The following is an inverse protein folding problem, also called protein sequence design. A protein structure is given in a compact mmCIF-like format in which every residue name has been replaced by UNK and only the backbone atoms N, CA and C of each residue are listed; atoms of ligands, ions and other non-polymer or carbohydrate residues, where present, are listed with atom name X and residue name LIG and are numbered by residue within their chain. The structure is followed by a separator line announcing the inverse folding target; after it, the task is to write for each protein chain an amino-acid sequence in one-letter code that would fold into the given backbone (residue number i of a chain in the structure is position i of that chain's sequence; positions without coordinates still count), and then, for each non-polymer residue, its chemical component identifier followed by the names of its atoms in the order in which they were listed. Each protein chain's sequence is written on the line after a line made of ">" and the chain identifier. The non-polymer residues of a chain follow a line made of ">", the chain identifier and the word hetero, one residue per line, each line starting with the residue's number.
data_IF_481280026807
#
_entry.id   IF_481280026807
#
_cell.length_a   1.000
_cell.length_b   1.000
_cell.length_c   1.000
_cell.angle_alpha   90.00
_cell.angle_beta   90.00
_cell.angle_gamma   90.00
#
_symmetry.space_group_name_H-M   'P 1'
#
loop_
_entity.id
_entity.type
_entity.pdbx_description
1 polymer ?
#
# COMPACT_ATOMS: atom_id res chain seq x y z
N UNK A 1 -38.43 -31.83 67.55
CA UNK A 1 -39.52 -31.99 66.99
C UNK A 1 -40.17 -31.24 65.78
N UNK A 2 -40.92 -31.56 64.56
CA UNK A 2 -41.05 -33.25 64.11
C UNK A 2 -40.26 -33.00 62.58
N UNK A 3 -40.69 -34.62 62.16
CA UNK A 3 -40.96 -35.64 61.74
C UNK A 3 -41.39 -35.32 60.03
N UNK A 4 -41.27 -35.55 59.18
CA UNK A 4 -42.11 -36.88 58.74
C UNK A 4 -40.89 -37.27 57.37
N UNK A 5 -40.28 -38.34 57.10
CA UNK A 5 -40.64 -39.38 56.03
C UNK A 5 -41.37 -39.23 55.12
N UNK A 6 -40.89 -39.94 53.58
CA UNK A 6 -41.05 -41.38 53.16
C UNK A 6 -40.34 -41.37 52.44
N UNK A 7 -40.23 -42.34 51.02
CA UNK A 7 -40.34 -44.00 51.61
C UNK A 7 -38.87 -44.49 50.34
N UNK A 8 -39.21 -45.93 50.22
CA UNK A 8 -38.22 -46.64 49.37
C UNK A 8 -39.13 -47.57 48.15
N UNK A 9 -38.55 -48.19 47.13
CA UNK A 9 -38.33 -49.43 46.79
C UNK A 9 -37.61 -49.71 45.19
N UNK A 10 -36.28 -50.14 45.18
CA UNK A 10 -36.73 -51.95 44.80
C UNK A 10 -36.76 -52.05 43.45
N UNK A 11 -35.99 -52.83 43.29
CA UNK A 11 -35.88 -53.90 42.04
C UNK A 11 -35.56 -53.63 40.76
N UNK A 12 -34.64 -54.34 39.61
CA UNK A 12 -34.45 -55.46 39.24
C UNK A 12 -33.41 -55.85 38.46
N UNK A 13 -32.27 -56.47 38.20
CA UNK A 13 -32.48 -57.76 37.59
C UNK A 13 -31.68 -57.73 36.11
N UNK A 14 -30.86 -58.36 36.27
CA UNK A 14 -30.25 -59.33 34.98
C UNK A 14 -30.05 -58.44 33.35
N UNK A 15 -29.56 -58.96 32.52
CA UNK A 15 -28.57 -60.48 32.15
C UNK A 15 -27.30 -59.77 31.34
N UNK A 16 -26.55 -59.84 31.13
CA UNK A 16 -25.62 -60.73 30.00
C UNK A 16 -24.89 -60.00 29.03
N UNK A 17 -23.76 -60.01 28.70
CA UNK A 17 -22.98 -59.75 27.44
C UNK A 17 -21.26 -59.04 27.24
N UNK A 18 -20.64 -60.15 27.49
CA UNK A 18 -19.14 -61.11 27.02
C UNK A 18 -18.19 -60.10 26.37
N UNK A 19 -16.79 -60.69 26.43
CA UNK A 19 -15.90 -59.49 26.60
C UNK A 19 -15.12 -59.15 25.58
N UNK A 20 -15.09 -57.90 25.13
CA UNK A 20 -13.79 -57.33 24.13
C UNK A 20 -12.92 -56.37 24.71
N UNK A 21 -11.75 -56.94 23.98
CA UNK A 21 -10.26 -56.25 24.42
C UNK A 21 -10.72 -54.75 24.27
N UNK A 22 -9.64 -54.12 25.40
CA UNK A 22 -9.15 -52.40 25.21
C UNK A 22 -7.64 -52.61 24.30
N UNK A 23 -8.43 -52.41 22.71
CA UNK A 23 -7.19 -51.92 22.07
C UNK A 23 -7.23 -50.26 22.59
N UNK A 24 -6.20 -49.83 22.91
CA UNK A 24 -5.80 -48.56 23.04
C UNK A 24 -5.63 -47.80 21.54
N UNK A 25 -6.73 -47.00 20.94
CA UNK A 25 -6.96 -46.16 19.89
C UNK A 25 -5.92 -44.74 20.55
N UNK A 26 -4.81 -44.41 20.02
CA UNK A 26 -3.90 -42.98 19.40
C UNK A 26 -4.27 -42.54 18.98
N UNK A 27 -4.65 -41.41 19.87
CA UNK A 27 -5.07 -40.16 19.24
C UNK A 27 -3.69 -39.44 18.63
N UNK A 28 -4.45 -39.08 17.19
CA UNK A 28 -3.45 -38.42 15.73
C UNK A 28 -2.97 -37.47 16.71
N UNK A 29 -1.35 -36.93 16.65
CA UNK A 29 -0.48 -35.90 17.36
C UNK A 29 -1.20 -34.93 16.35
N UNK A 30 -1.13 -33.36 17.30
CA UNK A 30 -1.48 -32.25 17.52
C UNK A 30 -1.17 -31.76 15.73
N UNK A 31 0.05 -32.13 15.16
CA UNK A 31 1.26 -31.86 13.84
C UNK A 31 0.24 -32.71 12.72
N UNK A 32 -0.35 -34.15 13.08
CA UNK A 32 -1.21 -34.64 11.96
C UNK A 32 -2.79 -33.72 11.86
N UNK A 33 -3.32 -33.15 12.94
CA UNK A 33 -4.28 -32.18 12.72
C UNK A 33 -3.89 -30.79 12.10
N UNK A 34 -3.13 -30.32 12.28
CA UNK A 34 -2.62 -29.08 11.59
C UNK A 34 -2.31 -29.26 9.80
N UNK A 35 -2.01 -30.75 10.03
CA UNK A 35 -1.34 -31.08 8.13
C UNK A 35 -2.81 -30.89 7.42
N UNK A 36 -4.16 -31.98 8.41
CA UNK A 36 -4.79 -32.05 7.61
C UNK A 36 -5.98 -30.61 6.81
N UNK A 37 -5.72 -29.51 8.21
CA UNK A 37 -6.49 -28.45 8.36
C UNK A 37 -6.03 -27.26 7.33
N UNK A 38 -4.71 -27.18 7.08
CA UNK A 38 -3.69 -26.30 5.92
C UNK A 38 -4.13 -26.91 4.95
N UNK A 39 -4.27 -28.25 4.57
CA UNK A 39 -4.37 -28.81 3.12
C UNK A 39 -5.89 -28.39 2.79
N UNK A 40 -6.68 -28.32 3.49
CA UNK A 40 -7.93 -27.57 3.88
C UNK A 40 -8.39 -26.09 2.77
N UNK A 41 -7.43 -25.52 3.44
CA UNK A 41 -7.57 -24.40 3.01
C UNK A 41 -6.90 -23.53 1.31
N UNK A 42 -5.81 -24.02 1.25
CA UNK A 42 -5.38 -24.23 -0.03
C UNK A 42 -6.70 -24.62 -1.29
N UNK A 43 -7.33 -25.37 -1.07
CA UNK A 43 -7.95 -26.20 -2.17
C UNK A 43 -9.05 -25.06 -2.16
N UNK A 44 -9.84 -24.44 -1.28
CA UNK A 44 -10.63 -23.39 -1.69
C UNK A 44 -11.18 -22.10 -1.74
N UNK A 45 -10.64 -21.79 -3.08
CA UNK A 45 -10.29 -20.18 -3.57
C UNK A 45 -12.17 -19.39 -3.23
N UNK A 46 -12.23 -18.54 -1.68
CA UNK A 46 -13.27 -18.05 -1.20
C UNK A 46 -12.78 -16.72 -0.94
N UNK A 47 -13.30 -15.54 -1.26
CA UNK A 47 -12.84 -13.95 -0.57
C UNK A 47 -14.37 -13.75 0.57
N UNK A 48 -13.77 -12.98 1.04
CA UNK A 48 -14.09 -12.01 1.99
C UNK A 48 -14.74 -12.44 3.41
N UNK A 49 -14.24 -11.44 4.52
CA UNK A 49 -14.47 -10.77 5.98
C UNK A 49 -13.87 -11.33 6.76
N UNK A 50 -13.09 -10.53 7.62
CA UNK A 50 -12.77 -10.30 9.14
C UNK A 50 -13.71 -11.05 10.02
N UNK A 51 -12.05 -11.80 10.41
CA UNK A 51 -12.35 -13.03 11.66
C UNK A 51 -11.32 -12.11 12.66
N UNK A 52 -11.78 -11.39 13.32
CA UNK A 52 -11.20 -10.82 14.69
C UNK A 52 -9.74 -11.83 14.95
N UNK A 53 -9.24 -11.43 15.05
CA UNK A 53 -7.54 -12.60 15.04
C UNK A 53 -7.46 -12.18 16.80
N UNK A 54 -8.48 -11.21 17.73
CA UNK A 54 -7.81 -11.03 19.52
C UNK A 54 -8.54 -12.34 20.00
N UNK A 55 -9.40 -13.26 19.99
CA UNK A 55 -10.07 -14.03 20.71
C UNK A 55 -8.88 -15.68 20.57
N UNK A 56 -7.80 -15.61 19.74
CA UNK A 56 -7.22 -17.07 19.66
C UNK A 56 -6.28 -16.91 20.03
N UNK A 57 -5.63 -15.50 20.75
CA UNK A 57 -4.07 -14.75 21.19
C UNK A 57 -4.43 -15.07 22.76
N UNK A 58 -5.41 -15.16 23.40
CA UNK A 58 -5.11 -14.85 24.86
C UNK A 58 -4.85 -16.80 25.19
N UNK A 59 -5.10 -17.55 24.26
CA UNK A 59 -5.60 -19.18 24.66
C UNK A 59 -3.47 -19.56 25.62
N UNK A 60 -2.54 -18.68 24.78
CA UNK A 60 -0.99 -19.35 25.12
C UNK A 60 -0.25 -18.65 25.69
N UNK A 61 -0.62 -17.57 26.33
CA UNK A 61 -0.18 -17.17 27.65
C UNK A 61 1.48 -16.62 27.50
N UNK A 62 1.85 -15.93 26.14
CA UNK A 62 3.27 -15.83 25.56
C UNK A 62 3.18 -13.91 25.82
N UNK A 63 4.13 -13.35 26.28
CA UNK A 63 4.21 -12.13 26.41
C UNK A 63 3.93 -11.22 25.20
N UNK A 64 2.93 -10.33 25.45
CA UNK A 64 2.51 -9.65 24.48
C UNK A 64 3.55 -7.64 24.45
N UNK A 65 4.81 -8.16 23.27
CA UNK A 65 5.37 -7.49 23.43
C UNK A 65 5.94 -7.81 21.76
N UNK A 66 5.62 -6.36 21.24
CA UNK A 66 6.31 -5.80 19.94
C UNK A 66 5.44 -6.31 18.62
N UNK A 67 4.25 -6.79 18.36
CA UNK A 67 3.54 -6.69 17.23
C UNK A 67 2.80 -5.49 16.79
N UNK A 68 3.38 -4.41 16.77
CA UNK A 68 1.98 -3.22 16.00
C UNK A 68 3.18 -2.76 15.34
N UNK A 69 2.94 -3.06 14.06
CA UNK A 69 3.44 -2.31 12.82
C UNK A 69 4.24 -2.98 11.43
N UNK A 70 4.25 -4.51 11.58
CA UNK A 70 5.11 -5.14 11.06
C UNK A 70 4.30 -5.18 9.92
N UNK A 71 3.96 -4.70 8.80
CA UNK A 71 3.41 -4.92 7.40
C UNK A 71 4.28 -5.99 6.89
N UNK A 72 3.99 -7.36 7.16
CA UNK A 72 4.53 -8.18 6.23
C UNK A 72 4.38 -8.32 4.98
N UNK A 73 5.53 -7.50 4.18
CA UNK A 73 5.22 -7.49 3.10
C UNK A 73 5.65 -8.88 2.27
N UNK A 74 4.39 -9.16 1.30
CA UNK A 74 4.82 -10.58 1.08
C UNK A 74 5.59 -10.58 -0.40
N UNK A 75 6.59 -10.47 -0.41
CA UNK A 75 7.06 -10.49 -2.19
C UNK A 75 6.40 -11.08 -3.20
N UNK A 76 5.76 -10.24 -3.57
CA UNK A 76 5.03 -10.88 -5.08
C UNK A 76 6.34 -11.77 -6.14
N UNK A 77 6.25 -12.91 -6.27
CA UNK A 77 6.81 -13.85 -7.04
C UNK A 77 7.10 -13.15 -8.27
N UNK A 78 7.47 -11.72 -8.98
CA UNK A 78 7.66 -11.09 -10.06
C UNK A 78 8.04 -9.95 -9.70
N UNK A 79 9.17 -9.68 -9.83
CA UNK A 79 9.56 -8.09 -9.78
C UNK A 79 8.42 -7.19 -11.14
N UNK A 80 7.77 -6.94 -10.04
CA UNK A 80 6.34 -6.26 -11.39
C UNK A 80 7.32 -4.40 -11.34
N UNK A 81 7.34 -4.26 -12.55
CA UNK A 81 7.57 -2.73 -12.61
C UNK A 81 7.12 -1.54 -12.16
N UNK A 82 8.25 -0.43 -11.65
CA UNK A 82 7.97 0.32 -10.74
C UNK A 82 8.56 1.81 -10.93
N UNK A 83 7.50 2.42 -11.09
CA UNK A 83 7.31 3.47 -11.42
C UNK A 83 8.25 4.71 -10.44
N UNK A 84 8.92 4.87 -10.61
CA UNK A 84 9.53 6.78 -9.59
C UNK A 84 9.34 7.95 -9.87
N UNK A 85 9.17 8.44 -9.08
CA UNK A 85 8.25 10.07 -9.32
C UNK A 85 8.17 11.21 -8.49
N UNK A 86 8.07 12.26 -8.72
CA UNK A 86 7.49 13.41 -7.98
C UNK A 86 6.61 14.19 -8.30
N UNK A 87 5.97 14.98 -7.14
CA UNK A 87 4.96 15.47 -7.49
C UNK A 87 5.05 16.70 -8.48
N UNK A 88 6.06 17.83 -8.30
CA UNK A 88 6.58 18.68 -8.85
C UNK A 88 6.99 18.18 -10.65
N UNK A 89 7.12 17.09 -10.89
CA UNK A 89 7.81 16.94 -12.02
C UNK A 89 6.57 17.11 -12.87
N UNK A 90 6.64 17.64 -14.28
CA UNK A 90 5.89 17.98 -15.13
C UNK A 90 5.68 16.06 -16.00
N UNK A 91 7.16 15.67 -16.21
CA UNK A 91 7.11 14.66 -17.07
C UNK A 91 6.56 13.37 -16.21
N UNK A 92 6.63 12.98 -14.86
CA UNK A 92 6.76 12.77 -14.51
C UNK A 92 4.70 12.60 -14.36
N UNK A 93 4.09 13.63 -14.02
CA UNK A 93 2.66 13.92 -14.27
C UNK A 93 2.23 13.05 -15.53
N UNK A 94 2.75 13.34 -16.34
CA UNK A 94 2.57 12.95 -18.12
C UNK A 94 2.45 11.40 -18.09
N UNK A 95 3.77 11.26 -17.70
CA UNK A 95 4.00 9.59 -17.83
C UNK A 95 3.14 8.65 -16.87
N UNK A 96 2.47 9.32 -15.75
CA UNK A 96 1.31 9.41 -14.80
C UNK A 96 0.13 8.50 -16.06
N UNK A 97 -0.30 10.18 -16.59
CA UNK A 97 -1.68 9.70 -17.41
C UNK A 97 -1.23 8.97 -18.66
N UNK A 98 -0.18 8.59 -19.30
CA UNK A 98 0.03 7.25 -19.95
C UNK A 98 0.12 5.54 -19.30
N UNK A 99 0.54 6.01 -18.20
CA UNK A 99 0.59 4.60 -17.44
C UNK A 99 -1.13 4.26 -16.82
N UNK A 100 -2.02 5.32 -16.33
CA UNK A 100 -3.17 5.23 -16.19
C UNK A 100 -3.98 4.76 -17.03
N UNK A 101 -3.62 5.15 -18.59
CA UNK A 101 -4.64 4.65 -19.80
C UNK A 101 -4.04 3.39 -19.94
N UNK A 102 -3.04 2.60 -19.61
CA UNK A 102 -2.48 1.38 -20.47
C UNK A 102 -3.09 0.50 -18.96
N UNK A 103 -3.25 0.69 -17.62
CA UNK A 103 -2.77 -0.30 -16.84
C UNK A 103 -3.96 -0.99 -16.63
N UNK A 104 -5.28 -1.46 -17.50
CA UNK A 104 -6.40 -2.26 -17.80
C UNK A 104 -6.18 -3.02 -18.79
N UNK A 105 -5.04 -2.76 -19.89
CA UNK A 105 -4.52 -3.61 -20.42
C UNK A 105 -2.71 -4.57 -19.98
N UNK A 106 -2.38 -3.94 -19.05
CA UNK A 106 -1.08 -4.75 -18.53
C UNK A 106 -0.88 -5.82 -17.80
N UNK A 107 -0.27 -6.44 -17.95
CA UNK A 107 -0.37 -8.05 -17.44
C UNK A 107 -0.05 -8.14 -15.99
N UNK A 108 0.24 -6.63 -15.22
CA UNK A 108 0.48 -6.67 -13.90
C UNK A 108 0.31 -4.80 -14.08
N UNK A 109 0.46 -4.78 -12.35
CA UNK A 109 0.48 -3.28 -11.92
C UNK A 109 1.99 -2.68 -11.86
N UNK A 110 1.58 -1.53 -12.53
CA UNK A 110 3.19 -0.82 -11.97
C UNK A 110 3.29 -0.21 -10.41
N UNK A 111 4.05 -0.19 -9.76
CA UNK A 111 3.99 0.13 -8.91
C UNK A 111 4.55 1.41 -8.33
N UNK A 112 3.92 2.34 -7.84
CA UNK A 112 4.08 3.50 -7.96
C UNK A 112 5.24 4.11 -6.84
N UNK A 113 6.31 4.86 -6.90
CA UNK A 113 7.51 4.59 -5.85
C UNK A 113 7.47 6.31 -5.51
N UNK A 114 7.51 6.78 -4.62
CA UNK A 114 7.77 7.86 -4.69
C UNK A 114 9.42 8.42 -4.47
N UNK A 115 9.81 9.66 -4.71
CA UNK A 115 11.07 10.05 -5.16
C UNK A 115 11.45 11.68 -4.74
N UNK A 116 11.39 12.22 -3.64
CA UNK A 116 11.62 13.35 -3.67
C UNK A 116 12.67 14.16 -4.29
N UNK A 117 12.98 14.71 -5.01
CA UNK A 117 13.73 15.64 -5.83
C UNK A 117 14.68 16.67 -5.08
N UNK A 118 14.07 17.72 -4.05
CA UNK A 118 14.60 18.15 -3.20
C UNK A 118 14.47 18.27 -1.95
N UNK A 119 14.89 17.38 -0.86
CA UNK A 119 14.11 16.98 0.33
C UNK A 119 14.87 17.83 1.71
N UNK A 120 14.48 18.54 2.34
CA UNK A 120 14.27 19.30 3.02
C UNK A 120 15.40 19.28 3.97
N UNK A 121 16.55 19.86 4.46
CA UNK A 121 17.17 21.25 4.25
C UNK A 121 17.16 21.75 3.34
N UNK A 122 17.08 21.22 2.13
CA UNK A 122 17.87 21.69 0.63
C UNK A 122 16.88 23.12 0.58
N UNK A 123 17.22 24.04 -0.05
CA UNK A 123 16.42 25.55 -0.78
C UNK A 123 15.26 24.94 -2.04
N UNK A 124 14.26 25.57 -1.60
CA UNK A 124 13.45 25.35 -2.88
C UNK A 124 13.80 25.62 -4.09
N UNK A 125 13.59 25.13 -5.03
CA UNK A 125 14.00 25.13 -6.52
C UNK A 125 13.23 26.71 -6.83
N UNK A 126 14.38 27.35 -8.07
CA UNK A 126 13.64 28.72 -8.43
C UNK A 126 13.32 28.19 -9.62
N UNK A 127 11.91 29.32 -9.57
CA UNK A 127 11.01 28.83 -11.05
C UNK A 127 11.86 29.50 -12.46
N UNK A 128 13.38 30.29 -12.31
CA UNK A 128 14.44 30.49 -13.17
C UNK A 128 15.53 29.59 -12.96
N UNK A 129 15.26 28.29 -12.16
CA UNK A 129 16.27 27.18 -12.31
C UNK A 129 16.74 26.74 -13.72
N UNK A 130 17.86 26.59 -13.84
CA UNK A 130 17.84 26.03 -15.40
C UNK A 130 17.49 24.67 -16.03
N UNK A 131 17.26 23.89 -14.75
CA UNK A 131 17.10 22.62 -14.47
C UNK A 131 16.01 22.43 -14.72
N UNK A 132 15.21 23.45 -14.18
CA UNK A 132 13.38 23.05 -14.32
C UNK A 132 13.05 23.74 -15.51
N UNK A 133 13.48 24.63 -15.77
CA UNK A 133 13.17 25.40 -17.04
C UNK A 133 13.15 24.46 -18.26
N UNK A 134 14.46 23.47 -18.74
CA UNK A 134 14.79 22.24 -18.56
C UNK A 134 13.66 21.23 -19.13
N UNK A 135 13.45 21.04 -18.07
CA UNK A 135 12.25 20.13 -17.91
C UNK A 135 10.97 20.30 -18.39
N UNK A 136 10.58 21.96 -17.95
CA UNK A 136 9.56 22.32 -18.91
C UNK A 136 9.37 22.34 -20.38
N UNK A 137 10.44 23.18 -20.70
CA UNK A 137 10.63 22.89 -22.22
C UNK A 137 10.45 21.28 -22.86
N UNK A 138 11.54 20.54 -22.09
CA UNK A 138 10.80 19.34 -22.59
C UNK A 138 9.48 18.83 -22.53
N UNK A 139 8.36 18.60 -21.11
CA UNK A 139 7.21 18.33 -20.96
C UNK A 139 6.13 19.23 -21.97
N UNK A 140 6.39 20.37 -22.49
CA UNK A 140 5.12 21.33 -23.23
C UNK A 140 5.09 20.66 -24.32
N UNK A 141 5.87 20.32 -25.36
CA UNK A 141 5.57 19.16 -26.33
C UNK A 141 4.88 18.06 -26.23
N UNK A 142 5.31 17.27 -25.21
CA UNK A 142 4.75 16.12 -24.66
C UNK A 142 3.17 16.02 -24.58
N UNK A 143 2.77 17.45 -23.34
CA UNK A 143 1.41 17.82 -22.92
C UNK A 143 0.93 18.16 -24.42
N UNK A 144 1.57 18.98 -24.83
CA UNK A 144 0.47 19.39 -26.34
C UNK A 144 0.37 18.27 -27.24
N UNK A 145 0.97 16.81 -27.39
CA UNK A 145 0.94 15.98 -28.29
C UNK A 145 -0.14 14.99 -27.90
N UNK A 146 -0.37 15.45 -26.49
CA UNK A 146 -1.24 14.52 -25.74
C UNK A 146 -2.94 15.63 -25.10
N UNK A 147 -2.47 16.06 -25.41
CA UNK A 147 -4.19 17.22 -25.54
C UNK A 147 -4.04 17.94 -23.91
N UNK A 148 -2.88 17.54 -22.98
CA UNK A 148 -3.12 17.92 -21.78
C UNK A 148 -2.34 19.81 -21.45
N UNK A 149 -3.15 20.47 -21.24
CA UNK A 149 -3.00 21.59 -20.64
C UNK A 149 -2.38 21.63 -19.59
N UNK A 150 -1.14 21.95 -19.15
CA UNK A 150 -0.28 22.03 -17.64
C UNK A 150 -0.42 23.33 -17.52
N UNK A 151 -0.93 23.50 -16.18
CA UNK A 151 -0.62 25.32 -15.44
C UNK A 151 0.87 25.10 -14.84
N UNK A 152 1.60 26.54 -15.73
CA UNK A 152 2.67 26.59 -14.73
C UNK A 152 2.70 27.15 -13.51
N UNK A 153 3.41 26.32 -12.96
CA UNK A 153 3.74 26.57 -11.44
C UNK A 153 4.40 28.13 -10.76
N UNK A 154 3.49 28.48 -10.01
CA UNK A 154 3.86 29.73 -8.91
C UNK A 154 5.07 29.71 -8.19
N UNK A 155 4.93 28.74 -7.98
CA UNK A 155 6.05 28.09 -6.67
C UNK A 155 6.71 26.47 -7.17
N UNK A 156 8.00 26.32 -6.74
CA UNK A 156 8.34 24.87 -6.30
C UNK A 156 8.18 24.53 -4.95
N UNK A 157 7.07 23.83 -4.53
CA UNK A 157 7.28 23.57 -2.56
C UNK A 157 8.29 22.15 -2.53
N UNK A 158 8.61 22.23 -1.53
CA UNK A 158 8.66 20.44 -0.76
C UNK A 158 7.88 20.05 -1.09
N UNK A 159 7.93 18.62 -1.41
CA UNK A 159 7.16 17.48 -1.51
C UNK A 159 7.00 16.53 -1.08
N UNK A 160 7.60 16.73 0.30
CA UNK A 160 7.68 16.07 1.57
C UNK A 160 6.35 15.41 1.97
N UNK A 161 5.10 16.37 1.71
CA UNK A 161 4.23 16.51 2.62
C UNK A 161 2.96 15.92 1.83
N UNK A 162 3.18 16.10 0.39
CA UNK A 162 2.62 15.76 -0.62
C UNK A 162 2.97 14.31 -0.98
N UNK A 163 3.99 13.60 -0.87
CA UNK A 163 4.88 12.09 -0.19
C UNK A 163 3.90 11.41 0.76
N UNK A 164 4.38 12.14 1.89
CA UNK A 164 3.68 11.74 3.18
C UNK A 164 1.99 11.20 2.83
N UNK A 165 0.91 12.04 2.77
CA UNK A 165 -0.48 12.45 2.29
C UNK A 165 -0.59 11.07 0.88
N UNK A 166 0.48 10.75 -0.04
CA UNK A 166 0.38 9.71 -0.98
C UNK A 166 0.61 8.12 0.41
N UNK A 167 1.60 8.13 1.25
CA UNK A 167 2.20 7.49 1.95
C UNK A 167 0.75 6.69 2.58
N UNK A 168 0.15 8.04 3.55
CA UNK A 168 -1.05 7.69 4.56
C UNK A 168 -1.98 7.21 3.56
N UNK A 169 -2.53 7.55 2.50
CA UNK A 169 -3.37 7.01 1.48
C UNK A 169 -3.39 5.44 0.79
N UNK A 170 -1.91 4.86 1.25
CA UNK A 170 -1.66 3.55 0.54
C UNK A 170 -2.49 2.83 1.72
N UNK A 171 -2.45 3.03 3.24
CA UNK A 171 -3.32 2.47 4.13
C UNK A 171 -5.13 1.91 3.83
N UNK A 172 -5.43 3.11 3.11
CA UNK A 172 -6.90 3.32 2.84
C UNK A 172 -6.89 3.06 1.59
N UNK A 173 -6.14 2.39 0.89
CA UNK A 173 -6.83 1.43 -0.65
C UNK A 173 -7.30 3.09 -1.44
N UNK A 174 -6.46 4.33 -0.74
CA UNK A 174 -6.72 5.65 -1.79
C UNK A 174 -6.00 6.37 -2.58
N UNK A 175 -4.43 5.72 -2.77
CA UNK A 175 -3.02 6.17 -2.87
C UNK A 175 -3.40 6.52 -4.46
N UNK A 176 -3.97 5.96 -5.47
CA UNK A 176 -3.77 6.36 -6.99
C UNK A 176 -4.41 7.16 -7.19
N UNK A 177 -6.03 7.77 -6.23
CA UNK A 177 -6.98 8.47 -6.03
C UNK A 177 -6.59 10.34 -5.59
N UNK A 178 -5.21 10.29 -4.59
CA UNK A 178 -5.12 10.82 -3.63
C UNK A 178 -3.44 11.36 -4.98
N UNK A 179 -3.40 10.78 -5.23
CA UNK A 179 -1.67 10.78 -6.30
C UNK A 179 -2.23 11.54 -7.76
N UNK A 180 -3.61 11.20 -7.59
CA UNK A 180 -3.47 11.97 -9.26
C UNK A 180 -4.42 13.26 -8.66
N UNK A 181 -5.28 13.55 -7.68
CA UNK A 181 -5.67 14.76 -7.05
C UNK A 181 -4.34 15.54 -6.65
N UNK A 182 -3.42 15.56 -6.06
CA UNK A 182 -2.09 16.07 -5.99
C UNK A 182 -1.75 16.73 -7.27
N UNK A 183 -1.75 15.76 -8.69
CA UNK A 183 -0.65 16.35 -9.36
C UNK A 183 -1.81 17.27 -10.16
N UNK A 184 -3.39 16.91 -10.12
CA UNK A 184 -4.35 18.07 -10.83
C UNK A 184 -4.00 18.91 -10.13
N UNK A 185 -3.67 19.18 -8.42
CA UNK A 185 -3.64 20.40 -7.85
C UNK A 185 -2.47 21.37 -8.83
N UNK A 186 -1.22 20.58 -8.24
CA UNK A 186 -0.28 21.77 -8.85
C UNK A 186 -0.31 22.06 -10.31
N UNK A 187 -0.46 20.91 -11.58
CA UNK A 187 -0.31 20.68 -12.88
C UNK A 187 -1.33 21.32 -13.44
N UNK A 188 -2.90 20.82 -12.69
CA UNK A 188 -4.18 21.21 -13.44
C UNK A 188 -4.68 22.66 -12.86
N UNK A 189 -4.52 23.37 -11.67
CA UNK A 189 -4.64 24.36 -11.17
C UNK A 189 -3.82 24.96 -10.46
N UNK A 190 -2.70 24.98 -10.64
CA UNK A 190 -1.27 25.62 -10.18
C UNK A 190 -1.20 25.84 -8.52
N UNK A 191 -2.15 25.03 -7.66
CA UNK A 191 -2.04 25.39 -6.23
C UNK A 191 -0.88 24.52 -5.80
N UNK A 192 -0.41 25.46 -4.02
CA UNK A 192 0.77 24.76 -3.57
C UNK A 192 0.27 23.19 -2.70
N UNK A 193 0.84 22.33 -3.45
CA UNK A 193 1.14 21.27 -2.69
C UNK A 193 2.07 20.89 -1.58
N UNK A 194 2.92 21.97 -0.87
CA UNK A 194 3.47 22.18 0.07
C UNK A 194 2.35 22.60 1.34
N UNK A 195 1.67 23.17 0.95
CA UNK A 195 0.66 23.42 1.88
C UNK A 195 -0.39 22.30 2.50
N UNK A 196 0.28 21.66 3.58
CA UNK A 196 -0.68 21.02 4.70
C UNK A 196 -2.57 21.06 4.52
N UNK A 197 -3.05 22.25 4.47
CA UNK A 197 -4.35 22.72 4.43
C UNK A 197 -4.75 22.13 2.83
N UNK A 198 -4.21 22.58 1.99
CA UNK A 198 -4.35 22.12 1.04
C UNK A 198 -4.34 20.77 0.79
N UNK A 199 -3.72 20.03 1.02
CA UNK A 199 -3.13 18.47 1.14
C UNK A 199 -4.28 17.89 1.83
N UNK A 200 -5.09 18.31 3.38
CA UNK A 200 -6.19 18.30 3.93
C UNK A 200 -7.43 18.03 3.43
N UNK A 201 -7.43 19.35 2.56
CA UNK A 201 -8.60 19.65 1.35
C UNK A 201 -8.84 18.15 0.68
N UNK A 202 -7.70 17.97 -0.17
CA UNK A 202 -7.49 17.00 -1.37
C UNK A 202 -8.02 16.08 -0.79
N UNK A 203 -7.36 15.32 0.75
CA UNK A 203 -7.41 14.21 1.29
C UNK A 203 -9.29 13.80 2.00
N UNK A 204 -9.77 15.17 2.41
CA UNK A 204 -11.06 15.34 2.65
C UNK A 204 -12.39 14.85 1.37
N UNK A 205 -12.02 15.46 0.29
CA UNK A 205 -12.43 15.38 -0.75
C UNK A 205 -12.57 14.06 -1.21
N UNK A 206 -11.59 13.24 -0.77
CA UNK A 206 -11.17 11.40 -1.35
C UNK A 206 -11.70 10.31 -0.41
N UNK A 207 -12.50 11.42 0.81
CA UNK A 207 -12.99 10.39 1.68
C UNK A 207 -12.39 10.03 2.83
N UNK A 208 -11.19 10.29 2.70
CA UNK A 208 -10.20 10.34 3.97
C UNK A 208 -10.60 11.36 5.55
N UNK A 209 -10.19 10.80 6.64
CA UNK A 209 -10.63 12.00 7.61
C UNK A 209 -9.91 12.53 7.59
N UNK A 210 -10.51 14.08 7.33
CA UNK A 210 -9.58 15.39 7.70
C UNK A 210 -8.78 15.45 9.11
N UNK A 211 -9.45 15.24 10.18
CA UNK A 211 -8.53 15.32 11.29
C UNK A 211 -7.87 14.46 11.31
N UNK A 212 -7.61 13.20 11.21
CA UNK A 212 -6.42 12.06 10.60
C UNK A 212 -5.57 12.90 9.80
N UNK A 213 -6.10 13.01 8.80
CA UNK A 213 -4.76 13.66 7.54
C UNK A 213 -4.70 14.56 8.19
N UNK A 214 -4.89 15.72 8.71
CA UNK A 214 -4.11 16.67 9.10
C UNK A 214 -3.28 16.23 10.33
N UNK A 215 -3.44 15.98 11.28
CA UNK A 215 -2.67 15.00 12.39
C UNK A 215 -1.43 14.14 11.56
N UNK A 216 -1.64 13.80 10.51
CA UNK A 216 -0.44 12.69 10.35
C UNK A 216 0.14 13.59 9.66
N UNK A 217 -0.02 14.94 8.92
CA UNK A 217 0.73 15.73 8.06
C UNK A 217 1.28 16.54 9.09
N UNK A 218 0.90 17.16 9.73
CA UNK A 218 1.36 18.01 11.02
C UNK A 218 2.67 17.78 12.02
N UNK A 219 2.44 15.94 12.14
CA UNK A 219 3.57 15.45 13.05
C UNK A 219 4.76 14.36 12.08
N UNK A 220 4.40 14.91 10.92
CA UNK A 220 5.38 13.87 10.08
C UNK A 220 5.90 12.57 9.76
N UNK A 221 3.98 12.32 10.39
CA UNK A 221 4.41 10.73 10.55
C UNK A 221 4.79 9.09 9.61
N UNK A 222 4.54 10.07 8.14
CA UNK A 222 5.04 9.35 7.64
C UNK A 222 6.99 9.74 6.58
N UNK A 223 7.49 10.75 7.33
CA UNK A 223 8.63 11.08 6.82
C UNK A 223 9.73 10.01 6.60
N UNK A 224 10.07 9.02 7.88
CA UNK A 224 10.82 7.93 7.82
C UNK A 224 10.25 7.17 6.53
N UNK A 225 9.31 6.83 6.46
CA UNK A 225 8.95 6.05 5.12
C UNK A 225 8.87 7.15 3.65
N UNK A 226 8.68 8.56 3.19
CA UNK A 226 9.74 9.19 2.62
C UNK A 226 11.03 9.41 2.01
N UNK A 227 11.68 9.05 3.36
CA UNK A 227 13.05 9.11 3.31
C UNK A 227 13.80 7.65 2.65
N UNK A 228 12.89 6.49 3.29
CA UNK A 228 13.39 5.38 3.07
C UNK A 228 12.77 5.06 1.52
N UNK A 229 12.04 5.45 1.48
CA UNK A 229 11.74 5.31 -0.25
C UNK A 229 12.70 5.90 -1.43
N UNK A 230 12.92 6.87 -0.85
CA UNK A 230 14.10 7.99 -1.66
C UNK A 230 15.52 6.99 -1.45
N UNK A 231 15.99 6.50 -0.52
CA UNK A 231 17.32 5.97 -0.50
C UNK A 231 17.26 4.78 -0.80
N UNK A 232 16.14 3.92 -0.67
CA UNK A 232 16.19 2.93 -2.16
C UNK A 232 15.78 2.45 -3.31
N UNK A 233 15.43 3.93 -3.77
CA UNK A 233 15.72 4.22 -5.05
C UNK A 233 17.11 5.04 -5.59
N UNK A 234 17.47 5.59 -4.41
CA UNK A 234 19.18 5.82 -4.88
C UNK A 234 20.17 4.68 -4.75
N UNK A 235 19.76 4.02 -4.36
CA UNK A 235 20.89 2.63 -4.08
C UNK A 235 20.16 1.38 -5.68
N UNK A 236 18.99 1.79 -5.89
CA UNK A 236 18.71 1.04 -7.21
C UNK A 236 19.55 2.04 -7.91
N UNK A 237 20.30 3.00 -8.05
CA UNK A 237 20.42 3.61 -9.09
C UNK A 237 19.73 4.80 -9.48
N UNK A 238 18.33 5.11 -9.30
CA UNK A 238 17.32 6.03 -9.30
C UNK A 238 18.56 7.53 -8.99
N UNK A 239 18.89 8.32 -9.53
CA UNK A 239 19.58 9.67 -9.83
C UNK A 239 18.33 10.43 -10.02
N UNK A 240 17.47 10.57 -10.70
CA UNK A 240 15.92 11.71 -11.07
C UNK A 240 14.96 11.07 -11.39
N UNK A 241 14.18 11.41 -11.68
CA UNK A 241 12.58 11.06 -12.24
C UNK A 241 12.07 11.83 -13.58
N UNK A 242 11.00 11.43 -14.14
CA UNK A 242 10.42 10.07 -14.05
C UNK A 242 11.54 8.73 -14.74
N UNK A 243 11.34 8.08 -13.99
CA UNK A 243 12.09 6.47 -13.94
C UNK A 243 10.98 5.42 -13.86
N UNK A 244 11.30 4.01 -14.76
CA UNK A 244 10.76 3.29 -14.65
C UNK A 244 11.77 1.80 -14.86
N UNK A 245 11.41 1.23 -13.85
CA UNK A 245 12.40 -0.14 -13.39
C UNK A 245 11.79 -0.99 -13.83
N UNK A 246 11.98 -1.76 -14.83
CA UNK A 246 11.83 -3.40 -15.54
C UNK A 246 12.85 -4.32 -15.01
N UNK A 247 12.87 -5.56 -15.64
CA UNK A 247 13.68 -6.47 -15.74
C UNK A 247 14.43 -6.30 -16.52
N UNK A 248 15.36 -5.95 -16.39
CA UNK A 248 16.76 -5.63 -17.23
C UNK A 248 17.29 -4.37 -16.54
N UNK A 249 16.89 -3.54 -16.15
CA UNK A 249 17.41 -2.13 -15.95
C UNK A 249 16.64 -1.44 -16.05
N UNK A 250 16.90 0.19 -15.82
CA UNK A 250 16.13 1.93 -15.44
C UNK A 250 16.03 2.04 -16.55
N UNK A 251 14.89 2.63 -17.53
CA UNK A 251 14.48 3.70 -18.58
C UNK A 251 14.05 4.79 -17.82
N UNK A 252 14.52 5.85 -17.99
CA UNK A 252 14.65 7.22 -17.80
C UNK A 252 14.44 8.17 -18.40
N UNK A 253 13.02 9.24 -18.40
CA UNK A 253 12.59 10.24 -18.63
C UNK A 253 10.97 9.90 -19.18
N UNK A 254 10.74 10.39 -20.20
CA UNK A 254 9.02 10.29 -20.43
C UNK A 254 9.23 9.38 -21.76
N UNK A 255 7.78 8.13 -21.74
CA UNK A 255 7.61 7.55 -22.72
C UNK A 255 6.33 7.57 -22.77
N UNK A 256 5.83 7.15 -24.20
CA UNK A 256 4.43 7.55 -24.63
C UNK A 256 3.49 5.82 -24.40
N UNK A 257 2.21 6.15 -24.70
CA UNK A 257 1.68 5.08 -24.41
C UNK A 257 2.14 3.75 -25.35
N UNK A 258 2.81 3.81 -26.49
CA UNK A 258 3.52 3.03 -27.68
C UNK A 258 4.29 2.03 -26.79
N UNK A 259 5.24 3.17 -26.32
CA UNK A 259 7.01 2.78 -25.89
C UNK A 259 6.61 1.76 -24.74
N UNK A 260 5.38 2.06 -23.47
CA UNK A 260 5.22 1.95 -22.36
C UNK A 260 4.44 0.62 -22.34
N UNK A 261 3.71 0.18 -23.14
CA UNK A 261 2.99 -0.96 -23.78
C UNK A 261 4.07 -2.11 -24.05
N UNK A 262 5.18 -1.41 -24.82
CA UNK A 262 5.99 -2.40 -25.58
C UNK A 262 6.88 -2.97 -24.37
N UNK A 263 7.73 -2.10 -23.40
CA UNK A 263 8.28 -1.96 -22.17
C UNK A 263 8.19 -2.84 -21.16
N UNK A 264 6.17 -2.87 -20.86
CA UNK A 264 6.18 -3.80 -19.47
C UNK A 264 4.98 -4.71 -20.01
N UNK A 265 5.63 -5.34 -21.43
CA UNK A 265 4.89 -6.83 -21.72
C UNK A 265 6.56 -8.04 -21.41
N UNK A 266 5.95 -8.82 -21.16
CA UNK A 266 7.12 -9.45 -20.55
C UNK A 266 7.57 -10.17 -22.33
#
# INVERSE_FOLDING_TARGET
>A
MPRIAASRTKAGVSKSGSPALRSRMSRPSLARRFASALTAMVADGFSFLTFSLSCMLDCIGLPVLAARNMVLWTPMSHPGARFYFDFVDPLSYLLELELRALEASLPGRVERVSFELAPPPMPLTALDDSRWAARWAEARPVAAAADVLLEPPRLVPWTRKAHELHLHALAHGKADEVRMAIFSAYFGRGEDIGRVDRLVEIAAALGLDRTTAKAVLDVDRHEEGVLASRADATAAGVADVPVIAVRGGLVRGFHNRADLGTLLRP
#
